data_IF_207407134917
#
_entry.id   IF_207407134917
#
_cell.length_a   1.000
_cell.length_b   1.000
_cell.length_c   1.000
_cell.angle_alpha   90.00
_cell.angle_beta   90.00
_cell.angle_gamma   90.00
#
_symmetry.space_group_name_H-M   'P 1'
#
loop_
_entity.id
_entity.type
_entity.pdbx_description
1 polymer ?
#
# COMPACT_ATOMS: atom_id res chain seq x y z
N UNK A 1 -28.15 -2.55 -2.81
CA UNK A 1 -26.53 -2.36 -4.02
C UNK A 1 -26.03 -3.08 -3.85
N UNK A 2 -25.70 -4.03 -4.53
CA UNK A 2 -24.65 -5.25 -5.11
C UNK A 2 -23.04 -4.79 -4.60
N UNK A 3 -22.42 -5.69 -3.63
CA UNK A 3 -21.06 -6.07 -3.55
C UNK A 3 -20.09 -5.49 -4.52
N UNK A 4 -19.46 -4.42 -4.42
CA UNK A 4 -18.73 -3.47 -5.58
C UNK A 4 -17.40 -4.80 -6.16
N UNK A 5 -17.31 -5.15 -7.07
CA UNK A 5 -16.79 -6.46 -7.68
C UNK A 5 -15.14 -5.21 -7.41
N UNK A 6 -14.28 -6.28 -6.63
CA UNK A 6 -12.75 -5.84 -6.66
C UNK A 6 -11.43 -6.36 -7.00
N UNK A 7 -10.82 -6.39 -8.24
CA UNK A 7 -9.97 -7.16 -8.81
C UNK A 7 -8.76 -7.35 -8.03
N UNK A 8 -8.30 -8.73 -7.63
CA UNK A 8 -7.05 -9.26 -6.91
C UNK A 8 -6.28 -9.40 -8.06
N UNK A 9 -5.03 -8.37 -8.31
CA UNK A 9 -4.26 -9.30 -9.11
C UNK A 9 -3.14 -9.98 -8.40
N UNK A 10 -2.94 -11.23 -9.21
CA UNK A 10 -2.51 -12.57 -8.80
C UNK A 10 -1.32 -12.48 -9.61
N UNK A 11 0.05 -12.87 -9.32
CA UNK A 11 1.36 -13.11 -9.77
C UNK A 11 1.56 -14.48 -9.25
N UNK A 12 2.53 -15.54 -10.08
CA UNK A 12 3.32 -16.69 -9.63
C UNK A 12 4.15 -15.46 -8.28
N UNK A 13 4.69 -16.34 -7.45
CA UNK A 13 5.08 -15.75 -5.88
C UNK A 13 4.45 -14.68 -5.09
N UNK A 14 3.15 -14.44 -5.10
CA UNK A 14 2.38 -13.30 -4.15
C UNK A 14 1.55 -14.19 -3.61
N UNK A 15 1.55 -13.74 -2.24
CA UNK A 15 0.90 -14.84 -1.02
C UNK A 15 -0.38 -14.80 0.12
N UNK A 16 -0.40 -13.07 -0.08
CA UNK A 16 -1.23 -12.49 0.50
C UNK A 16 -2.82 -11.94 -0.03
N UNK A 17 -2.88 -12.86 -1.56
CA UNK A 17 -4.04 -12.85 -2.25
C UNK A 17 -5.44 -13.27 -1.60
N UNK A 18 -5.35 -13.62 -0.82
CA UNK A 18 -6.11 -14.69 0.64
C UNK A 18 -6.41 -14.32 1.47
N UNK A 19 -5.62 -12.99 2.07
CA UNK A 19 -5.65 -12.41 3.37
C UNK A 19 -6.30 -11.16 2.59
N UNK A 20 -5.86 -10.46 1.79
CA UNK A 20 -6.51 -9.42 0.74
C UNK A 20 -7.73 -9.66 0.75
N UNK A 21 -8.44 -10.95 -0.04
CA UNK A 21 -9.67 -11.40 0.04
C UNK A 21 -10.47 -11.50 1.01
N UNK A 22 -10.26 -12.01 2.11
CA UNK A 22 -11.21 -11.58 3.55
C UNK A 22 -11.43 -10.52 4.05
N UNK A 23 -10.26 -9.93 4.02
CA UNK A 23 -10.44 -8.15 4.28
C UNK A 23 -11.05 -7.43 3.29
N UNK A 24 -11.10 -7.56 1.83
CA UNK A 24 -12.24 -7.13 0.95
C UNK A 24 -13.60 -7.40 1.38
N UNK A 25 -13.85 -8.64 1.25
CA UNK A 25 -15.19 -9.95 1.83
C UNK A 25 -15.66 -9.21 3.40
N UNK A 26 -14.95 -8.48 4.18
CA UNK A 26 -15.53 -8.01 5.41
C UNK A 26 -15.68 -6.87 5.55
N UNK A 27 -15.22 -6.14 4.43
CA UNK A 27 -15.41 -4.79 4.11
C UNK A 27 -16.28 -4.11 3.45
N UNK A 28 -17.28 -5.46 2.82
CA UNK A 28 -18.36 -5.53 1.94
C UNK A 28 -18.25 -5.45 0.41
N UNK A 29 -16.87 -5.87 0.08
CA UNK A 29 -16.61 -5.61 -1.84
C UNK A 29 -16.60 -6.98 -2.43
N UNK A 30 -16.28 -7.41 -3.42
CA UNK A 30 -16.87 -8.96 -4.11
C UNK A 30 -15.08 -9.31 -4.24
N UNK A 31 -14.50 -9.81 -3.58
CA UNK A 31 -13.25 -10.10 -4.77
C UNK A 31 -13.09 -11.03 -5.33
N UNK A 32 -11.90 -10.71 -6.37
CA UNK A 32 -11.93 -11.51 -7.51
C UNK A 32 -10.34 -11.75 -7.69
N UNK A 33 -9.73 -12.76 -6.75
CA UNK A 33 -8.17 -13.30 -7.66
C UNK A 33 -8.35 -13.63 -8.84
N UNK A 34 -7.27 -12.97 -9.90
CA UNK A 34 -7.05 -13.36 -11.07
C UNK A 34 -5.63 -13.01 -11.32
N UNK A 35 -4.76 -14.36 -11.96
CA UNK A 35 -3.53 -14.45 -12.53
C UNK A 35 -3.31 -13.08 -13.46
N UNK A 36 -2.26 -13.09 -13.54
CA UNK A 36 -1.57 -11.62 -14.72
C UNK A 36 -2.11 -12.38 -15.95
N UNK A 37 -1.69 -13.41 -15.80
CA UNK A 37 -2.11 -14.43 -17.28
C UNK A 37 -2.70 -14.26 -17.96
N UNK A 38 -4.06 -14.33 -17.14
CA UNK A 38 -5.50 -14.44 -17.28
C UNK A 38 -6.02 -13.14 -17.57
N UNK A 39 -5.45 -11.93 -17.08
CA UNK A 39 -5.77 -10.82 -17.31
C UNK A 39 -5.24 -10.59 -18.81
N UNK A 40 -4.09 -11.04 -18.96
CA UNK A 40 -3.29 -10.83 -20.44
C UNK A 40 -4.28 -11.65 -21.78
N UNK A 41 -4.60 -12.62 -21.54
CA UNK A 41 -5.26 -13.56 -22.49
C UNK A 41 -6.61 -13.02 -22.55
N UNK A 42 -6.94 -11.66 -21.68
CA UNK A 42 -8.60 -11.41 -21.83
C UNK A 42 -9.70 -12.12 -21.42
N UNK A 43 -9.38 -13.11 -20.64
CA UNK A 43 -10.11 -13.87 -19.70
C UNK A 43 -11.39 -13.08 -19.01
N UNK A 44 -10.59 -12.04 -18.03
CA UNK A 44 -11.27 -10.99 -17.17
C UNK A 44 -10.61 -9.93 -17.59
N UNK A 45 -11.06 -8.80 -17.63
CA UNK A 45 -10.67 -6.59 -17.91
C UNK A 45 -10.44 -6.27 -16.56
N UNK A 46 -9.56 -5.50 -16.76
CA UNK A 46 -9.51 -4.51 -15.42
C UNK A 46 -10.88 -3.71 -15.20
N UNK A 47 -10.81 -3.11 -16.45
CA UNK A 47 -12.23 -2.62 -16.32
C UNK A 47 -13.55 -2.85 -15.93
N UNK A 48 -13.91 -4.18 -15.90
CA UNK A 48 -14.74 -5.18 -15.44
C UNK A 48 -15.39 -4.99 -13.77
N UNK A 49 -13.80 -4.27 -13.19
CA UNK A 49 -13.93 -3.71 -11.89
C UNK A 49 -14.17 -2.59 -11.05
N UNK A 50 -14.82 -2.59 -9.91
CA UNK A 50 -14.90 -1.58 -9.46
C UNK A 50 -13.82 -0.78 -8.76
N UNK A 51 -12.78 -1.90 -8.31
CA UNK A 51 -11.24 -1.17 -7.62
C UNK A 51 -10.43 -2.46 -7.93
N UNK A 52 -9.18 -2.00 -7.78
CA UNK A 52 -8.07 -2.65 -8.05
C UNK A 52 -6.70 -2.71 -6.66
N UNK A 53 -6.67 -3.89 -6.19
CA UNK A 53 -5.44 -4.50 -5.19
C UNK A 53 -4.51 -4.93 -5.92
N UNK A 54 -3.55 -4.68 -6.03
CA UNK A 54 -2.00 -5.74 -5.72
C UNK A 54 -1.46 -5.96 -4.14
N UNK A 55 -1.90 -7.50 -4.15
CA UNK A 55 -1.32 -7.97 -2.99
C UNK A 55 0.13 -7.66 -2.56
N UNK A 56 0.16 -8.44 -1.46
CA UNK A 56 1.78 -8.56 -0.96
C UNK A 56 2.30 -9.98 -1.05
N UNK A 57 3.65 -10.32 -0.99
CA UNK A 57 4.04 -11.87 -0.88
C UNK A 57 5.48 -11.18 -1.61
N UNK A 58 6.08 -12.49 -2.77
CA UNK A 58 7.49 -12.22 -3.77
C UNK A 58 6.94 -12.62 -4.77
N UNK A 59 6.32 -11.90 -5.39
CA UNK A 59 6.20 -11.97 -7.17
C UNK A 59 7.52 -12.42 -7.96
N UNK A 60 7.64 -13.26 -8.54
CA UNK A 60 8.48 -13.71 -8.97
C UNK A 60 9.78 -14.23 -8.19
N UNK A 61 9.16 -14.45 -7.17
CA UNK A 61 10.84 -14.54 -6.03
C UNK A 61 11.60 -13.80 -5.97
N UNK A 62 11.55 -12.17 -6.23
CA UNK A 62 11.61 -11.20 -6.61
C UNK A 62 13.22 -11.05 -6.87
N UNK A 63 13.23 -12.00 -7.94
CA UNK A 63 14.73 -12.34 -9.00
C UNK A 63 15.26 -11.21 -9.35
N UNK A 64 14.21 -10.38 -9.84
CA UNK A 64 14.83 -8.95 -10.14
C UNK A 64 15.22 -7.78 -9.35
N UNK A 65 15.41 -8.00 -8.27
CA UNK A 65 14.10 -7.02 -7.16
C UNK A 65 12.56 -6.87 -7.12
N UNK A 66 12.45 -6.56 -5.61
CA UNK A 66 11.36 -6.86 -5.41
C UNK A 66 10.00 -6.28 -6.27
N UNK A 67 9.00 -7.22 -6.34
CA UNK A 67 8.06 -6.49 -7.74
C UNK A 67 8.57 -5.83 -8.64
N UNK A 68 9.84 -6.22 -9.36
CA UNK A 68 9.95 -5.24 -10.47
C UNK A 68 9.32 -5.78 -11.98
N UNK A 69 9.47 -7.22 -11.68
CA UNK A 69 8.85 -8.20 -12.91
C UNK A 69 7.68 -7.78 -13.33
N UNK A 70 6.26 -8.35 -12.09
CA UNK A 70 5.23 -7.35 -12.14
C UNK A 70 4.90 -6.07 -12.48
N UNK A 71 5.78 -5.15 -12.22
CA UNK A 71 5.71 -3.91 -12.40
C UNK A 71 6.06 -3.63 -13.99
N UNK A 72 6.68 -4.14 -14.47
CA UNK A 72 6.79 -4.45 -16.00
C UNK A 72 5.81 -4.80 -16.81
N UNK A 73 5.13 -6.34 -16.06
CA UNK A 73 3.66 -6.97 -16.96
C UNK A 73 2.91 -5.56 -16.84
N UNK A 74 2.70 -5.01 -15.41
CA UNK A 74 1.52 -4.15 -15.62
C UNK A 74 1.82 -3.06 -16.71
N UNK A 75 2.90 -2.52 -16.63
CA UNK A 75 3.33 -0.98 -17.52
C UNK A 75 3.23 -1.75 -19.14
N UNK A 76 3.72 -2.63 -19.59
CA UNK A 76 3.72 -3.11 -20.38
C UNK A 76 2.10 -3.36 -21.24
N UNK A 77 1.40 -4.77 -20.09
CA UNK A 77 0.50 -5.01 -20.96
C UNK A 77 -1.00 -4.39 -20.27
N UNK A 78 -0.82 -3.70 -19.23
CA UNK A 78 -2.09 -3.08 -18.63
C UNK A 78 -1.84 -1.25 -18.52
N UNK A 79 -0.95 -0.25 -18.72
CA UNK A 79 -0.75 0.71 -18.44
C UNK A 79 -2.15 1.63 -19.09
N UNK A 80 -2.58 1.37 -20.29
CA UNK A 80 -3.47 2.44 -21.24
C UNK A 80 -5.26 1.98 -19.96
N UNK A 81 -5.31 0.46 -19.29
CA UNK A 81 -6.27 0.44 -18.56
C UNK A 81 -6.33 0.36 -17.31
N UNK A 82 -4.89 0.35 -16.67
CA UNK A 82 -4.81 1.33 -15.62
C UNK A 82 -4.98 2.70 -15.62
N UNK A 83 -4.55 3.68 -16.63
CA UNK A 83 -4.63 4.83 -16.86
C UNK A 83 -6.63 5.01 -16.65
N UNK A 84 -7.00 4.32 -17.23
CA UNK A 84 -8.64 4.19 -17.44
C UNK A 84 -9.09 4.07 -16.30
N UNK A 85 -8.60 3.27 -15.32
CA UNK A 85 -8.87 3.20 -14.40
C UNK A 85 -8.78 4.17 -13.25
N UNK A 86 -8.00 4.68 -13.03
CA UNK A 86 -7.62 5.82 -12.14
C UNK A 86 -7.86 7.31 -12.96
N UNK A 87 -8.46 7.66 -13.99
CA UNK A 87 -9.00 8.65 -14.56
C UNK A 87 -10.79 8.23 -14.38
N UNK A 88 -11.23 7.05 -14.50
CA UNK A 88 -12.48 7.20 -13.86
C UNK A 88 -12.55 7.09 -12.67
N UNK A 89 -11.65 7.21 -11.59
CA UNK A 89 -11.63 7.65 -10.17
C UNK A 89 -11.63 6.20 -9.48
N UNK A 90 -11.13 5.02 -9.99
CA UNK A 90 -11.79 3.78 -9.23
C UNK A 90 -10.50 3.55 -8.41
N UNK A 91 -10.55 2.88 -7.21
CA UNK A 91 -9.35 2.88 -6.02
C UNK A 91 -8.69 2.00 -6.46
N UNK A 92 -7.40 2.12 -6.58
CA UNK A 92 -6.14 1.09 -6.64
C UNK A 92 -5.10 1.23 -5.41
N UNK A 93 -5.45 0.03 -4.51
CA UNK A 93 -4.47 -0.10 -3.69
C UNK A 93 -3.25 -1.64 -3.67
N UNK A 94 -2.19 -0.80 -3.58
CA UNK A 94 -0.77 -1.84 -3.47
C UNK A 94 -0.22 -1.68 -1.92
N UNK A 95 -0.59 -2.92 -1.60
CA UNK A 95 0.17 -3.69 -0.28
C UNK A 95 1.30 -4.08 -0.11
N UNK A 96 2.29 -4.17 0.81
CA UNK A 96 3.76 -4.74 0.48
C UNK A 96 4.64 -4.80 -0.69
N UNK A 97 4.63 -5.93 -1.54
CA UNK A 97 4.85 -6.34 -2.60
C UNK A 97 4.32 -5.42 -3.90
N UNK A 98 2.96 -5.44 -3.35
CA UNK A 98 1.98 -4.67 -4.42
C UNK A 98 2.81 -3.05 -4.35
N UNK A 99 3.03 -2.51 -3.45
CA UNK A 99 3.56 -1.21 -3.28
C UNK A 99 4.80 -0.62 -3.88
N UNK A 100 6.07 -1.62 -3.72
CA UNK A 100 6.63 -2.00 -4.59
C UNK A 100 6.88 -2.10 -6.23
N UNK A 101 5.14 -2.89 -6.34
CA UNK A 101 5.21 -2.94 -8.00
C UNK A 101 4.35 -1.64 -8.69
N UNK A 102 4.06 -0.84 -7.72
CA UNK A 102 3.02 -0.02 -8.16
C UNK A 102 4.27 1.46 -8.23
N UNK A 103 5.29 1.76 -7.48
CA UNK A 103 6.57 2.63 -7.42
C UNK A 103 7.26 2.42 -8.43
N UNK A 104 7.27 0.64 -8.57
CA UNK A 104 8.08 0.40 -9.78
C UNK A 104 7.46 0.64 -11.38
N UNK A 105 6.26 0.80 -11.56
CA UNK A 105 5.45 0.64 -12.47
C UNK A 105 5.37 2.49 -12.85
N UNK A 106 5.52 3.85 -12.25
CA UNK A 106 5.62 4.45 -12.17
C UNK A 106 4.32 5.01 -11.82
N UNK A 107 3.63 4.18 -11.21
CA UNK A 107 2.15 4.84 -10.80
C UNK A 107 2.29 5.45 -9.29
N UNK A 108 2.94 5.32 -8.55
CA UNK A 108 3.32 5.98 -7.15
C UNK A 108 4.72 6.62 -7.35
N UNK A 109 4.63 8.30 -7.08
CA UNK A 109 3.53 9.13 -6.81
C UNK A 109 2.75 9.86 -8.28
N UNK A 110 2.89 8.51 -8.66
CA UNK A 110 2.38 9.12 -10.48
C UNK A 110 3.55 9.92 -11.03
N UNK A 111 3.44 10.21 -12.49
CA UNK A 111 4.39 11.23 -13.05
C UNK A 111 4.74 12.36 -12.37
N UNK A 112 5.58 12.78 -11.52
CA UNK A 112 6.41 13.38 -11.16
C UNK A 112 6.67 14.68 -12.51
N UNK A 113 5.56 15.96 -12.24
CA UNK A 113 6.17 16.73 -13.67
C UNK A 113 6.61 16.31 -14.29
N UNK A 114 5.93 15.55 -15.97
CA UNK A 114 6.99 15.19 -16.93
C UNK A 114 6.55 14.06 -17.68
N UNK A 115 7.27 13.20 -18.40
CA UNK A 115 6.57 12.02 -19.50
C UNK A 115 6.91 10.73 -18.61
N UNK A 116 5.89 10.10 -18.36
CA UNK A 116 5.88 9.23 -17.98
C UNK A 116 7.07 7.67 -18.40
N UNK A 117 7.18 8.03 -19.57
CA UNK A 117 8.31 7.18 -20.23
C UNK A 117 9.32 7.10 -19.82
N UNK A 118 9.62 8.77 -19.62
CA UNK A 118 11.59 9.24 -19.94
C UNK A 118 11.57 9.58 -18.47
N UNK A 119 10.97 10.00 -17.10
CA UNK A 119 11.11 10.67 -15.85
C UNK A 119 11.61 9.54 -15.57
N UNK A 120 12.73 9.91 -14.84
CA UNK A 120 13.63 9.12 -14.02
C UNK A 120 12.48 8.90 -12.34
N UNK A 121 12.42 7.93 -11.73
CA UNK A 121 11.86 7.69 -10.61
C UNK A 121 12.49 8.24 -9.72
N UNK A 122 11.61 9.61 -8.57
CA UNK A 122 12.47 10.00 -7.91
C UNK A 122 12.11 9.22 -6.59
N UNK A 123 11.50 8.19 -6.31
CA UNK A 123 11.57 7.32 -5.16
C UNK A 123 11.65 6.06 -5.68
N UNK A 124 11.58 5.03 -5.11
CA UNK A 124 12.20 4.02 -4.36
C UNK A 124 11.85 3.38 -3.42
N UNK A 125 11.41 2.09 -3.36
CA UNK A 125 11.95 0.92 -2.12
C UNK A 125 12.57 -0.07 -2.66
N UNK A 126 13.77 -0.35 -1.42
CA UNK A 126 14.66 -0.89 -1.19
C UNK A 126 15.21 -1.47 -0.08
N UNK A 127 16.10 -2.21 0.12
CA UNK A 127 16.76 -2.91 1.06
C UNK A 127 16.46 -2.06 2.07
N UNK A 128 15.54 -2.78 3.52
CA UNK A 128 15.81 -2.34 4.79
C UNK A 128 17.40 -1.87 5.25
N UNK A 129 17.12 -0.53 6.09
CA UNK A 129 18.77 -0.43 6.73
C UNK A 129 19.51 -0.89 7.41
N UNK A 130 18.71 -2.06 8.20
CA UNK A 130 19.31 -2.95 8.75
C UNK A 130 20.07 -4.43 8.08
N UNK A 131 20.09 -4.26 6.90
CA UNK A 131 20.16 -5.15 5.97
C UNK A 131 19.74 -6.73 5.92
N UNK A 132 18.40 -6.71 6.60
CA UNK A 132 17.58 -8.06 6.83
C UNK A 132 16.40 -8.10 6.65
N UNK A 133 15.92 -9.12 6.70
CA UNK A 133 14.16 -9.10 6.48
C UNK A 133 13.71 -8.61 7.92
N UNK A 134 12.65 -8.05 7.98
CA UNK A 134 11.76 -7.48 8.89
C UNK A 134 10.39 -8.06 9.44
N UNK A 135 10.30 -9.24 10.50
CA UNK A 135 8.98 -9.61 10.72
C UNK A 135 8.22 -9.08 12.32
N UNK A 136 7.82 -7.97 12.27
CA UNK A 136 7.61 -7.89 13.53
C UNK A 136 5.80 -6.72 13.64
N UNK A 137 5.61 -5.99 14.55
CA UNK A 137 4.25 -5.15 14.73
C UNK A 137 4.76 -3.85 14.41
N UNK A 138 4.21 -2.93 14.16
CA UNK A 138 4.18 -1.44 14.20
C UNK A 138 2.89 -0.86 14.34
N UNK A 139 2.91 0.21 14.34
CA UNK A 139 1.82 1.26 14.12
C UNK A 139 1.75 2.37 13.09
N UNK A 140 0.81 2.44 12.20
CA UNK A 140 0.95 3.37 11.23
C UNK A 140 -0.25 4.73 11.54
N UNK A 141 -0.25 6.03 11.33
CA UNK A 141 -0.99 6.66 11.32
C UNK A 141 -1.47 6.96 9.79
N UNK A 142 -2.59 7.53 9.82
CA UNK A 142 -2.75 7.62 8.28
C UNK A 142 -2.58 9.29 8.27
N UNK A 143 -2.19 9.94 7.52
CA UNK A 143 -1.68 11.23 7.40
C UNK A 143 -2.88 12.36 7.19
N UNK A 144 -3.28 13.15 8.30
CA UNK A 144 -4.33 14.07 8.00
C UNK A 144 -4.07 14.83 6.55
N UNK A 145 -3.01 15.25 6.28
CA UNK A 145 -2.88 16.05 5.08
C UNK A 145 -3.13 15.45 3.63
N UNK A 146 -3.16 13.64 3.82
CA UNK A 146 -3.50 13.05 2.58
C UNK A 146 -3.90 13.49 1.48
N UNK A 147 -3.65 13.40 0.48
CA UNK A 147 -4.46 13.71 -0.77
C UNK A 147 -5.93 12.84 -1.14
N UNK A 148 -5.52 11.32 -0.78
CA UNK A 148 -6.41 10.35 -1.31
C UNK A 148 -7.96 11.08 -0.52
N UNK A 149 -8.59 10.66 -1.24
CA UNK A 149 -10.24 11.51 -0.81
C UNK A 149 -10.85 10.13 0.09
N UNK A 150 -10.31 9.08 -0.05
CA UNK A 150 -11.00 7.69 0.70
C UNK A 150 -10.03 7.66 1.84
N UNK A 151 -8.57 7.94 1.76
CA UNK A 151 -7.97 7.92 3.16
C UNK A 151 -8.34 9.18 4.34
N UNK A 152 -8.69 9.91 3.62
CA UNK A 152 -9.36 11.13 4.71
C UNK A 152 -10.60 10.79 5.09
N UNK A 153 -11.66 9.58 4.39
CA UNK A 153 -12.70 9.05 5.19
C UNK A 153 -12.48 8.72 6.75
N UNK A 154 -11.08 8.21 6.53
CA UNK A 154 -10.67 7.10 8.35
C UNK A 154 -9.83 8.20 8.79
N UNK A 155 -9.87 9.52 8.45
CA UNK A 155 -8.98 11.00 9.30
C UNK A 155 -7.57 10.29 9.82
N UNK A 156 -7.12 10.75 10.73
CA UNK A 156 -6.14 10.28 11.69
C UNK A 156 -6.14 8.85 11.97
N UNK A 157 -6.69 7.66 11.90
CA UNK A 157 -6.84 6.80 12.64
C UNK A 157 -5.77 6.29 12.56
N UNK A 158 -4.94 5.33 13.75
CA UNK A 158 -3.94 4.69 13.92
C UNK A 158 -4.27 2.73 13.28
N UNK A 159 -3.56 2.28 12.57
CA UNK A 159 -3.61 1.03 12.51
C UNK A 159 -2.19 -0.14 12.53
N UNK A 160 -2.65 -0.74 13.05
CA UNK A 160 -1.83 -1.38 13.99
C UNK A 160 -1.98 -2.84 12.78
N UNK A 161 -0.45 -3.21 12.18
CA UNK A 161 -0.31 -4.35 11.99
C UNK A 161 1.28 -4.68 11.67
N UNK A 162 0.86 -6.22 11.11
CA UNK A 162 2.33 -6.57 10.94
C UNK A 162 2.85 -6.28 9.85
N UNK A 163 4.26 -5.91 9.72
CA UNK A 163 5.30 -5.92 8.40
C UNK A 163 5.83 -7.37 8.39
N UNK A 164 6.48 -7.83 6.93
CA UNK A 164 7.11 -8.86 6.34
C UNK A 164 7.68 -8.32 5.23
N UNK A 165 8.81 -7.50 5.68
CA UNK A 165 9.99 -7.08 4.16
C UNK A 165 10.98 -7.64 4.21
N UNK A 166 12.40 -7.65 3.34
CA UNK A 166 13.42 -6.88 3.34
C UNK A 166 13.93 -6.00 2.46
N UNK A 167 12.87 -5.42 1.08
CA UNK A 167 12.92 -4.58 0.74
C UNK A 167 11.83 -3.24 0.67
N UNK A 168 11.52 -2.93 2.40
CA UNK A 168 10.43 -1.67 2.65
C UNK A 168 11.45 -0.44 2.53
N UNK A 169 12.55 -0.46 2.58
CA UNK A 169 12.73 1.37 2.87
C UNK A 169 12.38 2.38 1.77
N UNK A 170 11.54 3.15 1.91
CA UNK A 170 11.17 4.03 1.14
C UNK A 170 12.60 5.09 1.12
N UNK A 171 12.88 5.22 -0.08
CA UNK A 171 13.84 6.31 -0.08
C UNK A 171 13.21 7.86 -1.52
N UNK A 172 13.85 8.49 -1.27
CA UNK A 172 13.64 9.51 -2.31
C UNK A 172 14.96 10.23 -2.74
N UNK A 173 15.06 10.54 -3.89
CA UNK A 173 16.05 10.93 -4.49
C UNK A 173 17.02 11.90 -3.80
N UNK A 174 16.38 12.90 -3.52
CA UNK A 174 16.49 14.17 -2.76
C UNK A 174 15.85 14.30 -1.56
N UNK A 175 16.35 15.26 -0.84
CA UNK A 175 15.31 16.09 0.46
C UNK A 175 14.03 16.67 -0.40
N UNK A 176 14.74 17.86 -1.31
CA UNK A 176 13.23 18.47 -1.82
C UNK A 176 12.27 17.58 -2.34
N UNK A 177 12.51 16.38 -3.04
CA UNK A 177 11.40 15.64 -3.23
C UNK A 177 10.55 15.04 -2.25
N UNK A 178 11.58 14.94 -1.16
CA UNK A 178 10.41 14.43 0.18
C UNK A 178 9.78 15.90 0.65
N UNK A 179 9.83 16.75 -0.04
CA UNK A 179 9.42 17.90 0.98
C UNK A 179 8.35 18.52 0.20
N UNK A 180 8.70 17.83 -1.79
CA UNK A 180 7.50 18.32 -2.13
C UNK A 180 6.41 16.79 -2.31
N UNK A 181 6.54 15.73 -1.75
CA UNK A 181 5.47 15.07 -1.61
C UNK A 181 4.79 15.47 -0.31
N UNK A 182 5.18 15.91 0.71
CA UNK A 182 4.99 16.17 2.08
C UNK A 182 4.05 17.60 1.30
N UNK A 183 4.30 19.00 0.86
CA UNK A 183 3.56 19.96 0.47
C UNK A 183 2.21 19.76 -0.45
N UNK A 184 2.42 18.07 -1.14
CA UNK A 184 1.59 17.82 -2.24
C UNK A 184 0.57 17.00 -1.17
N UNK A 185 0.72 16.99 -0.18
CA UNK A 185 -0.23 15.49 0.71
C UNK A 185 0.13 14.01 -0.03
N UNK A 186 1.15 13.87 -0.56
CA UNK A 186 1.18 12.50 -1.10
C UNK A 186 1.76 11.31 -0.42
N UNK A 187 1.77 12.11 0.70
CA UNK A 187 2.84 10.86 2.11
C UNK A 187 0.90 10.42 2.90
N UNK A 188 0.90 9.18 2.68
CA UNK A 188 -0.25 8.46 3.48
C UNK A 188 -0.21 8.30 4.50
N UNK A 189 1.14 7.92 5.15
CA UNK A 189 1.25 7.04 6.23
C UNK A 189 2.81 6.60 6.85
N UNK A 190 2.61 7.41 8.31
CA UNK A 190 3.78 6.79 8.86
C UNK A 190 3.78 6.11 9.69
N UNK A 191 5.19 5.33 10.17
CA UNK A 191 5.64 4.83 11.36
C UNK A 191 5.25 5.67 12.46
N UNK A 192 4.82 5.19 13.35
CA UNK A 192 4.47 5.98 14.95
C UNK A 192 5.07 5.10 15.90
N UNK A 193 6.11 5.91 17.00
CA UNK A 193 6.38 4.85 18.12
C UNK A 193 5.29 4.80 18.69
N UNK A 194 4.60 3.80 19.03
CA UNK A 194 4.21 3.73 20.72
C UNK A 194 4.68 2.88 21.50
N UNK A 195 5.35 3.46 22.34
CA UNK A 195 5.87 2.93 23.61
C UNK A 195 4.79 1.37 23.74
N UNK A 196 5.80 0.38 24.83
CA UNK A 196 5.11 -0.29 25.24
C UNK A 196 3.56 -0.10 25.68
N UNK A 197 2.84 -0.64 24.29
CA UNK A 197 1.20 -0.56 24.98
C UNK A 197 0.89 -0.43 26.72
N UNK A 198 0.17 0.77 26.80
CA UNK A 198 -0.68 1.44 28.07
C UNK A 198 -2.02 1.90 27.65
N UNK A 199 -3.43 1.68 27.51
CA UNK A 199 -4.37 2.03 26.78
C UNK A 199 -4.99 3.14 26.98
N UNK A 200 -4.09 3.59 28.48
CA UNK A 200 -5.00 5.16 29.09
C UNK A 200 -4.08 6.49 28.88
N UNK A 201 -2.96 6.13 27.86
CA UNK A 201 -1.88 7.81 27.22
C UNK A 201 -2.51 8.17 26.13
N UNK A 202 -3.38 8.78 26.04
CA UNK A 202 -3.39 9.83 25.03
C UNK A 202 -2.43 10.29 24.67
N UNK A 203 -1.32 10.68 25.31
CA UNK A 203 0.13 11.40 25.37
C UNK A 203 0.79 10.15 24.87
N UNK A 204 0.86 9.23 24.79
CA UNK A 204 2.06 8.29 23.68
C UNK A 204 2.70 7.87 22.72
N UNK A 205 1.58 8.34 21.37
CA UNK A 205 1.78 8.04 20.16
C UNK A 205 2.32 9.15 19.59
N UNK A 206 3.85 9.08 19.12
CA UNK A 206 4.91 10.27 18.60
C UNK A 206 5.21 9.10 17.26
N UNK A 207 6.02 10.17 16.43
CA UNK A 207 6.42 10.46 15.18
C UNK A 207 7.58 9.05 15.81
N UNK A 208 7.69 8.41 14.62
CA UNK A 208 8.92 7.39 15.12
C UNK A 208 10.77 7.71 15.03
N UNK A 209 10.54 8.64 14.41
CA UNK A 209 12.02 10.08 14.55
C UNK A 209 12.90 9.47 13.78
N UNK A 210 12.76 8.55 13.44
CA UNK A 210 13.87 7.75 12.28
C UNK A 210 14.49 6.94 12.91
N UNK A 211 13.43 6.41 14.31
CA UNK A 211 14.61 5.82 15.12
C UNK A 211 14.05 4.15 14.95
N UNK A 212 14.88 2.83 14.51
CA UNK A 212 14.59 1.70 15.07
C UNK A 212 14.39 1.24 16.53
N UNK A 213 13.59 0.20 16.84
CA UNK A 213 12.85 -0.84 16.07
C UNK A 213 11.09 -0.14 15.26
N UNK A 214 10.75 1.88 16.22
CA UNK A 214 9.98 2.21 15.44
C UNK A 214 9.59 2.22 14.08
N UNK A 215 10.72 2.76 13.65
CA UNK A 215 10.82 3.38 11.75
C UNK A 215 11.68 1.84 12.04
N UNK A 216 11.27 0.25 11.37
CA UNK A 216 11.92 -1.13 10.98
C UNK A 216 12.94 -0.88 10.02
N UNK A 217 12.85 -0.21 8.97
CA UNK A 217 13.18 0.13 7.53
C UNK A 217 14.26 0.90 7.47
N UNK A 218 14.11 2.13 8.11
CA UNK A 218 14.78 3.27 8.26
C UNK A 218 14.27 4.09 6.82
N UNK A 219 12.77 3.94 6.53
CA UNK A 219 12.42 5.04 5.45
C UNK A 219 12.30 6.32 5.75
N UNK A 220 13.37 7.39 4.80
CA UNK A 220 12.78 8.41 4.81
C UNK A 220 11.59 8.96 5.69
N UNK A 221 11.58 10.34 6.37
CA UNK A 221 10.62 11.24 7.03
C UNK A 221 9.54 9.81 7.54
N UNK A 222 10.08 8.50 7.84
CA UNK A 222 8.98 7.64 8.33
C UNK A 222 7.77 7.13 7.96
N UNK A 223 8.06 7.34 6.48
CA UNK A 223 7.06 7.14 5.55
C UNK A 223 6.86 5.53 4.99
N UNK A 224 6.09 5.18 5.27
CA UNK A 224 5.50 3.98 5.33
C UNK A 224 4.28 3.30 3.86
N UNK A 225 3.95 4.15 3.43
CA UNK A 225 3.01 4.38 2.37
C UNK A 225 2.70 5.81 1.63
N UNK A 226 2.42 5.83 0.61
CA UNK A 226 1.81 7.48 -0.20
C UNK A 226 0.79 6.81 -1.14
N UNK A 227 0.37 8.28 -1.94
CA UNK A 227 -0.24 8.19 -2.45
C UNK A 227 -0.45 8.98 -3.79
N UNK A 228 -0.75 8.97 -5.21
CA UNK A 228 -0.49 9.40 -6.27
C UNK A 228 -1.16 10.22 -6.38
N UNK A 229 -0.85 11.75 -7.51
CA UNK A 229 -1.23 12.88 -7.66
C UNK A 229 -2.57 12.98 -7.86
N UNK A 230 -3.63 11.99 -8.26
CA UNK A 230 -4.89 12.06 -8.31
C UNK A 230 -5.64 11.03 -7.02
N UNK A 231 -4.97 10.81 -5.91
CA UNK A 231 -5.13 10.06 -4.74
C UNK A 231 -5.71 9.33 -4.59
N UNK A 232 -5.94 8.58 -6.16
CA UNK A 232 -6.95 7.49 -6.24
C UNK A 232 -6.22 6.14 -6.47
N UNK A 233 -4.50 6.46 -6.26
CA UNK A 233 -3.78 5.07 -5.81
C UNK A 233 -2.95 4.91 -4.62
N UNK A 234 -3.28 4.53 -3.75
CA UNK A 234 -2.63 4.27 -2.95
C UNK A 234 -1.45 3.11 -2.56
N UNK A 235 -0.31 3.31 -1.53
CA UNK A 235 0.53 1.84 -1.53
C UNK A 235 1.03 2.15 -0.16
N UNK A 236 1.08 0.90 0.56
CA UNK A 236 1.99 0.88 1.78
C UNK A 236 2.76 -0.70 2.23
N UNK A 237 3.78 -0.64 3.01
CA UNK A 237 4.62 -1.41 3.02
C UNK A 237 3.98 -2.18 4.10
N UNK A 238 2.93 -2.41 5.31
CA UNK A 238 3.25 -3.25 6.22
C UNK A 238 1.54 -4.19 5.66
N UNK A 239 1.08 -5.09 6.63
CA UNK A 239 0.01 -5.71 5.93
C UNK A 239 -1.10 -5.38 6.76
N UNK A 240 -1.49 -4.66 6.45
CA UNK A 240 -3.52 -4.29 7.54
C UNK A 240 -4.58 -5.26 6.85
N UNK A 241 -4.21 -5.99 5.71
CA UNK A 241 -5.17 -7.35 5.95
C UNK A 241 -3.99 -8.63 6.60
N UNK A 242 -3.57 -8.82 7.06
CA UNK A 242 -3.08 -9.60 8.75
C UNK A 242 -3.36 -8.81 9.30
N UNK A 243 -4.45 -7.82 9.83
CA UNK A 243 -5.02 -7.80 11.07
C UNK A 243 -6.26 -7.24 11.25
N UNK A 244 -7.39 -8.07 9.99
CA UNK A 244 -8.85 -7.70 10.60
C UNK A 244 -9.66 -8.22 11.42
N UNK A 245 -8.92 -9.32 12.08
CA UNK A 245 -9.70 -10.31 12.77
C UNK A 245 -9.01 -10.26 14.30
N UNK A 246 -9.53 -10.22 15.51
CA UNK A 246 -9.32 -9.63 16.56
C UNK A 246 -8.46 -10.68 17.15
N UNK A 247 -8.11 -12.55 16.63
CA UNK A 247 -7.17 -13.39 16.93
C UNK A 247 -6.09 -13.21 16.27
N UNK A 248 -5.80 -12.29 14.92
CA UNK A 248 -4.71 -12.06 14.43
C UNK A 248 -3.58 -11.23 15.03
N UNK A 249 -3.59 -10.56 16.06
CA UNK A 249 -3.11 -10.13 16.83
C UNK A 249 -2.33 -10.38 18.23
N UNK A 250 -1.72 -10.11 18.14
CA UNK A 250 -0.55 -10.17 19.80
C UNK A 250 -1.27 -10.00 21.09
N UNK A 251 -1.54 -11.12 22.12
CA UNK A 251 -2.62 -11.24 23.30
C UNK A 251 -2.14 -9.49 23.38
N UNK A 252 -3.42 -8.59 23.84
CA UNK A 252 -2.94 -7.39 24.14
C UNK A 252 -4.49 -6.29 23.87
N UNK A 253 -4.20 -5.01 24.14
CA UNK A 253 -5.18 -4.20 23.51
C UNK A 253 -5.82 -4.18 22.37
N UNK A 254 -7.37 -4.41 22.62
CA UNK A 254 -8.32 -4.21 21.19
C UNK A 254 -7.81 -2.90 20.58
N UNK A 255 -8.43 -3.32 19.31
CA UNK A 255 -8.41 -1.61 17.96
C UNK A 255 -7.23 -1.66 17.49
N UNK A 256 -7.80 -0.21 16.63
CA UNK A 256 -6.33 -0.28 15.29
C UNK A 256 -6.10 -1.44 14.53
N UNK A 257 -7.17 -2.02 14.17
CA UNK A 257 -7.13 -2.90 13.00
C UNK A 257 -6.89 -2.51 11.88
N UNK A 258 -6.72 -3.18 10.71
CA UNK A 258 -6.52 -2.66 9.68
C UNK A 258 -7.95 -2.76 8.42
N UNK A 259 -8.99 -3.07 9.43
CA UNK A 259 -10.33 -3.28 8.56
C UNK A 259 -10.73 -1.93 8.10
N UNK A 260 -10.68 -0.35 8.94
CA UNK A 260 -11.27 0.74 8.37
C UNK A 260 -10.53 0.98 6.85
N UNK A 261 -9.28 0.94 7.01
CA UNK A 261 -8.64 1.02 5.08
C UNK A 261 -9.51 0.37 4.59
N UNK A 262 -9.97 -1.45 4.77
CA UNK A 262 -10.48 -1.85 3.54
C UNK A 262 -11.91 -1.27 3.11
N UNK A 263 -12.84 -0.91 4.76
CA UNK A 263 -13.85 -0.53 4.44
C UNK A 263 -13.93 0.88 3.38
N UNK A 264 -13.23 1.90 3.97
CA UNK A 264 -12.73 3.04 2.93
C UNK A 264 -12.36 2.84 1.61
N UNK A 265 -11.60 1.89 0.82
CA UNK A 265 -11.21 1.06 -0.04
C UNK A 265 -12.50 0.27 -0.60
N UNK A 266 -13.64 -0.13 -0.23
CA UNK A 266 -14.36 -0.36 -0.58
C UNK A 266 -15.64 0.62 -1.17
N UNK A 267 -15.98 1.31 -0.36
CA UNK A 267 -16.69 2.52 -0.36
C UNK A 267 -16.44 3.05 -1.65
N UNK A 268 -14.93 3.62 -1.66
CA UNK A 268 -14.88 4.98 -2.42
C UNK A 268 -14.56 3.61 -4.25
N UNK A 269 -14.87 2.44 -4.41
CA UNK A 269 -15.23 1.15 -5.75
C UNK A 269 -16.89 1.68 -5.48
N UNK A 270 -17.75 2.39 -4.68
CA UNK A 270 -18.99 2.35 -5.21
C UNK A 270 -19.79 3.58 -6.35
#
# INVERSE_FOLDING_TARGET
MSAPPILIVHASGTNRDGDAAQAIEMAGGCPRIVHVNQLRRGDVKVSDHAGVLIPGGFSYGDALGAGQRLALELRLWFGHELSEVVAAGKPVLGICNGFQVLVKAGLLPGPLAGDPVNSARQVTLTENSQGKFECRWVTLRVEPTVRSTWLQSIGDTLIRCPIAHGEGRFVSATDAVTDELETQGLVAFRYQNCGAVSPDASDTIRAAGGVYPANPNGSSADIAGICDQTGAIVGLMPHPEDHVLDWQRPSGNPGASGLPLFEAFVSAAR
#
